data_IF_598793979965
#
_entry.id   IF_598793979965
#
_cell.length_a   1.000
_cell.length_b   1.000
_cell.length_c   1.000
_cell.angle_alpha   90.00
_cell.angle_beta   90.00
_cell.angle_gamma   90.00
#
_symmetry.space_group_name_H-M   'P 1'
#
loop_
_entity.id
_entity.type
_entity.pdbx_description
1 polymer ?
#
# COMPACT_ATOMS: atom_id res chain seq x y z
N UNK A 1 5.25 -1.51 2.04
CA UNK A 1 5.14 -0.60 1.18
C UNK A 1 3.69 -0.55 0.31
N UNK A 2 2.88 -0.29 0.36
CA UNK A 2 1.29 -0.34 -0.32
C UNK A 2 0.82 1.06 -0.85
N UNK A 3 1.66 1.93 -1.52
CA UNK A 3 1.01 2.92 -2.15
C UNK A 3 1.04 3.42 -3.93
N UNK A 4 -0.22 3.05 -4.42
CA UNK A 4 -0.75 2.91 -5.34
C UNK A 4 -1.53 4.19 -5.84
N UNK A 5 -1.72 4.70 -6.71
CA UNK A 5 -2.12 5.70 -7.70
C UNK A 5 -2.83 5.08 -8.88
N UNK A 6 -3.81 5.31 -9.37
CA UNK A 6 -4.79 4.67 -10.22
C UNK A 6 -5.57 5.79 -10.65
N UNK A 7 -6.16 5.73 -11.86
CA UNK A 7 -7.53 6.34 -12.51
C UNK A 7 -8.84 5.92 -11.75
N UNK A 8 -9.74 6.44 -11.31
CA UNK A 8 -10.93 6.28 -11.19
C UNK A 8 -11.77 4.80 -11.50
N UNK A 9 -11.60 4.51 -12.69
CA UNK A 9 -11.87 3.07 -13.51
C UNK A 9 -11.52 1.92 -13.04
N UNK A 10 -10.30 2.14 -12.35
CA UNK A 10 -9.76 0.87 -11.35
C UNK A 10 -11.16 0.35 -10.42
N UNK A 11 -12.27 1.23 -10.22
CA UNK A 11 -13.08 0.79 -9.08
C UNK A 11 -13.91 -0.59 -10.04
N UNK A 12 -14.13 -0.33 -11.53
CA UNK A 12 -15.05 -1.50 -11.76
C UNK A 12 -14.64 -3.05 -11.74
N UNK A 13 -12.81 -2.53 -12.65
CA UNK A 13 -12.39 -4.01 -12.20
C UNK A 13 -12.61 -4.41 -10.52
N UNK A 14 -12.07 -3.63 -10.05
CA UNK A 14 -12.20 -3.93 -8.20
C UNK A 14 -13.46 -4.86 -7.91
N UNK A 15 -14.52 -4.18 -8.55
CA UNK A 15 -15.67 -4.46 -7.94
C UNK A 15 -16.06 -6.06 -8.40
N UNK A 16 -15.92 -6.28 -9.94
CA UNK A 16 -15.91 -7.48 -10.55
C UNK A 16 -14.97 -8.33 -10.17
N UNK A 17 -13.56 -8.44 -9.83
CA UNK A 17 -12.58 -9.38 -9.33
C UNK A 17 -13.10 -9.61 -7.44
N UNK A 18 -13.91 -8.73 -6.74
CA UNK A 18 -13.80 -9.02 -5.80
C UNK A 18 -15.36 -9.95 -5.77
N UNK A 19 -16.01 -9.73 -6.42
CA UNK A 19 -17.47 -10.86 -6.72
C UNK A 19 -16.67 -11.93 -7.48
N UNK A 20 -16.12 -12.41 -8.62
CA UNK A 20 -15.30 -13.41 -8.76
C UNK A 20 -15.02 -13.72 -7.47
N UNK A 21 -13.82 -13.33 -6.60
CA UNK A 21 -13.35 -14.06 -5.35
C UNK A 21 -14.03 -14.41 -4.31
N UNK A 22 -15.18 -13.70 -4.06
CA UNK A 22 -16.22 -14.10 -3.24
C UNK A 22 -17.11 -15.81 -3.70
N UNK A 23 -17.07 -15.43 -4.71
CA UNK A 23 -18.06 -16.98 -5.51
C UNK A 23 -16.67 -17.93 -5.26
N UNK A 24 -15.72 -17.76 -5.52
CA UNK A 24 -14.11 -18.58 -5.60
C UNK A 24 -13.95 -19.53 -4.09
N UNK A 25 -14.29 -18.48 -3.01
CA UNK A 25 -13.97 -18.58 -1.89
C UNK A 25 -15.50 -18.99 -0.99
N UNK A 26 -16.87 -19.13 -1.22
CA UNK A 26 -17.80 -19.18 -0.57
C UNK A 26 -17.74 -19.98 0.56
N UNK A 27 -17.13 -21.41 0.43
CA UNK A 27 -16.72 -22.21 1.92
C UNK A 27 -15.89 -21.74 2.97
N UNK A 28 -15.01 -20.75 2.55
CA UNK A 28 -13.87 -20.43 3.30
C UNK A 28 -14.14 -18.55 3.37
N UNK A 29 -15.07 -17.90 3.18
CA UNK A 29 -14.92 -16.61 3.59
C UNK A 29 -14.55 -15.85 4.64
N UNK A 30 -14.07 -16.80 5.83
CA UNK A 30 -13.58 -16.22 7.17
C UNK A 30 -12.18 -16.43 7.41
N UNK A 31 -11.67 -16.62 6.49
CA UNK A 31 -9.97 -17.18 6.82
C UNK A 31 -9.93 -16.10 5.20
N UNK A 32 -10.39 -16.14 4.11
CA UNK A 32 -9.42 -15.86 3.08
C UNK A 32 -9.15 -14.06 3.23
N UNK A 33 -8.23 -14.11 2.30
CA UNK A 33 -7.72 -12.23 2.10
C UNK A 33 -8.04 -12.28 0.33
N UNK A 34 -8.71 -11.05 0.43
CA UNK A 34 -8.51 -10.48 -1.33
C UNK A 34 -7.63 -9.31 -1.23
N UNK A 35 -5.98 -9.29 -1.60
CA UNK A 35 -5.15 -8.31 -1.08
C UNK A 35 -5.11 -7.89 -3.02
N UNK A 36 -4.48 -6.40 -3.42
CA UNK A 36 -4.75 -5.30 -3.95
C UNK A 36 -3.85 -5.99 -5.07
N UNK A 37 -2.00 -6.54 -4.66
CA UNK A 37 -1.39 -7.11 -5.53
C UNK A 37 -1.83 -8.23 -6.39
N UNK A 38 -2.59 -8.83 -5.63
CA UNK A 38 -2.88 -10.18 -6.89
C UNK A 38 -3.95 -9.52 -7.32
N UNK A 39 -5.14 -8.78 -7.45
CA UNK A 39 -5.70 -8.38 -8.73
C UNK A 39 -4.74 -7.29 -9.72
N UNK A 40 -4.06 -6.34 -9.12
CA UNK A 40 -3.43 -5.95 -9.88
C UNK A 40 -2.33 -6.56 -11.06
N UNK A 41 -1.95 -7.90 -10.59
CA UNK A 41 -1.26 -9.18 -11.00
C UNK A 41 -1.64 -9.66 -12.25
N UNK A 42 -3.18 -9.91 -12.20
CA UNK A 42 -4.14 -10.26 -13.06
C UNK A 42 -4.59 -9.27 -14.11
N UNK A 43 -4.42 -8.04 -13.45
CA UNK A 43 -4.84 -7.01 -14.82
C UNK A 43 -3.65 -6.23 -15.63
N UNK A 44 -2.16 -7.15 -15.17
CA UNK A 44 -1.03 -6.94 -16.15
C UNK A 44 -1.27 -8.34 -16.94
N UNK A 45 -1.34 -9.40 -16.47
CA UNK A 45 -0.96 -10.93 -17.03
C UNK A 45 -2.10 -10.62 -18.38
N UNK A 46 -3.44 -10.17 -17.99
CA UNK A 46 -4.50 -10.16 -18.63
C UNK A 46 -4.25 -8.93 -19.75
N UNK A 47 -3.20 -8.11 -20.26
CA UNK A 47 -2.49 -7.00 -20.62
C UNK A 47 -4.17 -5.99 -20.43
N UNK A 48 -4.89 -5.78 -19.03
CA UNK A 48 -5.39 -5.05 -19.00
C UNK A 48 -4.93 -3.99 -18.05
N UNK A 49 -4.43 -3.64 -17.69
CA UNK A 49 -3.27 -2.57 -16.95
C UNK A 49 -1.80 -2.10 -17.47
N UNK A 50 -1.09 -1.49 -17.35
CA UNK A 50 0.24 -1.33 -17.22
C UNK A 50 0.30 -0.35 -16.02
N UNK A 51 1.38 -0.60 -15.77
CA UNK A 51 2.23 -0.44 -14.04
C UNK A 51 3.70 0.71 -14.51
N UNK A 52 3.67 1.87 -13.65
CA UNK A 52 4.82 2.45 -14.02
C UNK A 52 4.96 2.65 -12.42
N UNK A 53 6.35 2.15 -12.70
CA UNK A 53 6.98 2.35 -10.99
C UNK A 53 7.71 3.53 -11.28
N UNK A 54 7.30 4.65 -9.96
CA UNK A 54 8.03 5.81 -9.80
C UNK A 54 9.01 6.03 -8.63
N UNK A 55 10.79 6.24 -8.95
CA UNK A 55 11.46 5.96 -8.16
C UNK A 55 11.51 7.25 -7.36
N UNK A 56 12.32 7.12 -6.07
CA UNK A 56 11.80 8.16 -4.91
C UNK A 56 13.07 7.83 -4.47
N UNK A 57 13.92 9.49 -3.55
CA UNK A 57 14.99 9.27 -3.01
C UNK A 57 14.85 9.16 -1.31
N UNK A 58 13.71 8.93 -1.08
CA UNK A 58 12.94 8.66 -0.08
C UNK A 58 13.13 7.56 0.50
N UNK A 59 13.18 7.46 2.10
CA UNK A 59 13.72 6.53 2.46
C UNK A 59 11.73 5.91 3.63
N UNK A 60 11.41 5.15 3.34
CA UNK A 60 10.40 4.14 4.25
C UNK A 60 10.85 4.46 5.43
N UNK A 61 10.11 4.89 6.62
CA UNK A 61 10.12 4.31 7.65
C UNK A 61 8.75 3.37 8.41
N UNK A 62 9.08 2.31 8.86
CA UNK A 62 7.76 1.75 9.28
C UNK A 62 8.54 1.03 10.86
N UNK A 63 7.41 0.34 11.44
CA UNK A 63 7.69 -0.60 12.40
C UNK A 63 6.40 -1.85 12.25
N UNK A 64 7.87 -2.21 12.44
CA UNK A 64 6.91 -4.09 11.98
C UNK A 64 6.95 -4.65 13.27
N UNK A 65 8.16 -4.44 13.89
CA UNK A 65 8.52 -5.00 15.49
C UNK A 65 8.56 -3.81 16.38
N UNK A 66 8.50 -4.06 17.61
CA UNK A 66 8.73 -3.29 18.35
C UNK A 66 10.04 -2.98 18.62
N UNK A 67 11.20 -3.27 18.36
CA UNK A 67 12.08 -3.09 18.22
C UNK A 67 12.44 -1.80 17.35
N UNK A 68 11.80 -1.71 16.26
CA UNK A 68 12.06 -0.75 14.89
C UNK A 68 11.68 0.86 15.68
N UNK A 69 11.05 0.50 16.61
CA UNK A 69 10.40 2.18 16.94
C UNK A 69 11.31 2.99 17.60
N UNK A 70 12.33 2.39 18.05
CA UNK A 70 13.91 3.95 18.40
C UNK A 70 14.08 4.41 17.34
N UNK A 71 14.85 3.14 16.07
CA UNK A 71 15.77 3.74 15.17
C UNK A 71 14.37 4.54 14.05
N UNK A 72 13.20 4.04 14.11
CA UNK A 72 11.96 5.04 13.65
C UNK A 72 12.05 6.61 14.11
N UNK A 73 12.04 6.69 15.89
CA UNK A 73 12.16 8.45 16.26
C UNK A 73 13.17 9.12 16.36
N UNK A 74 14.71 8.08 16.19
CA UNK A 74 16.15 9.02 15.69
C UNK A 74 15.48 9.59 14.63
N UNK A 75 15.11 9.06 13.16
CA UNK A 75 14.74 9.81 11.82
C UNK A 75 14.17 10.44 12.47
N UNK A 76 12.80 10.73 12.66
CA UNK A 76 12.35 11.95 12.77
C UNK A 76 12.64 12.95 13.47
N UNK A 77 13.20 12.78 14.93
CA UNK A 77 14.20 13.49 15.29
C UNK A 77 15.26 14.08 14.66
N UNK A 78 16.04 13.71 13.65
CA UNK A 78 16.85 14.12 12.59
C UNK A 78 16.12 15.06 11.83
N UNK A 79 15.55 14.88 10.99
CA UNK A 79 14.37 15.34 10.37
C UNK A 79 14.06 16.84 10.95
N UNK A 80 13.13 16.19 12.09
CA UNK A 80 12.87 18.15 12.98
C UNK A 80 14.21 18.73 13.15
N UNK A 81 15.09 18.26 13.50
CA UNK A 81 16.56 19.14 13.74
C UNK A 81 17.09 20.00 12.29
N UNK A 82 17.21 18.84 10.97
CA UNK A 82 17.33 19.26 9.86
C UNK A 82 16.38 20.43 9.64
N UNK A 83 14.98 20.67 9.82
CA UNK A 83 14.00 21.33 9.44
C UNK A 83 13.35 20.88 8.33
N UNK A 84 13.30 19.58 7.99
CA UNK A 84 12.44 18.73 6.89
C UNK A 84 11.04 19.01 7.65
N UNK A 85 10.37 18.55 8.86
CA UNK A 85 9.28 18.84 9.75
C UNK A 85 9.64 19.79 10.81
N UNK A 86 8.47 20.14 10.85
CA UNK A 86 8.35 21.20 11.96
C UNK A 86 8.32 20.26 13.10
N UNK A 87 8.70 21.01 14.80
CA UNK A 87 8.37 20.13 15.67
C UNK A 87 6.93 19.36 15.99
N UNK A 88 6.03 20.58 15.86
CA UNK A 88 4.80 19.89 15.95
C UNK A 88 3.74 20.66 14.54
N UNK A 89 3.40 19.76 13.80
CA UNK A 89 2.78 19.15 12.53
C UNK A 89 1.29 19.78 12.76
N UNK A 90 0.80 19.48 13.99
CA UNK A 90 -0.97 20.04 14.21
C UNK A 90 -1.00 20.94 15.52
N UNK A 91 -2.32 21.39 15.70
CA UNK A 91 -2.25 22.30 16.78
C UNK A 91 -2.61 21.20 18.23
#
# INVERSE_FOLDING_TARGET
MNTWAAYPSIMDYVERAFERFLEANKDNLSTCEYVLPTMMDELLTNDKAEIKILPTNNKWIGITYKEDTEAARQEFRKMIKESVYPAKLWD
#
